data_IF_893504940309
#
_entry.id   IF_893504940309
#
_cell.length_a   1.000
_cell.length_b   1.000
_cell.length_c   1.000
_cell.angle_alpha   90.00
_cell.angle_beta   90.00
_cell.angle_gamma   90.00
#
_symmetry.space_group_name_H-M   'P 1'
#
loop_
_entity.id
_entity.type
_entity.pdbx_description
1 polymer ?
#
# COMPACT_ATOMS: atom_id res chain seq x y z
N UNK A 1 -6.49 -35.37 40.17
CA UNK A 1 -7.64 -35.38 39.31
C UNK A 1 -7.13 -34.50 38.30
N UNK A 2 -6.51 -34.59 36.90
CA UNK A 2 -5.74 -33.92 35.65
C UNK A 2 -7.31 -33.91 35.46
N UNK A 3 -8.18 -32.91 34.52
CA UNK A 3 -8.66 -32.65 33.62
C UNK A 3 -7.63 -32.73 32.21
N UNK A 4 -8.26 -33.80 31.71
CA UNK A 4 -7.72 -33.88 30.08
C UNK A 4 -8.88 -33.47 29.60
N UNK A 5 -8.03 -32.04 28.87
CA UNK A 5 -8.91 -31.21 28.06
C UNK A 5 -9.19 -32.08 26.67
N UNK A 6 -10.61 -32.32 26.36
CA UNK A 6 -11.12 -33.04 25.08
C UNK A 6 -10.67 -32.90 23.69
N UNK A 7 -10.17 -31.79 23.22
CA UNK A 7 -10.03 -30.93 22.24
C UNK A 7 -8.88 -30.92 22.18
N UNK A 8 -8.17 -31.76 20.75
CA UNK A 8 -6.80 -31.56 19.93
C UNK A 8 -6.55 -29.73 19.61
N UNK A 9 -5.08 -29.18 19.84
CA UNK A 9 -5.19 -28.05 19.44
C UNK A 9 -5.55 -28.08 17.57
N UNK A 10 -5.80 -26.87 17.57
CA UNK A 10 -6.06 -26.81 15.89
C UNK A 10 -4.42 -26.91 14.88
N UNK A 11 -4.42 -28.56 14.17
CA UNK A 11 -3.83 -28.18 13.18
C UNK A 11 -2.83 -26.96 12.52
N UNK A 12 -1.42 -27.05 13.09
CA UNK A 12 -0.68 -25.86 12.87
C UNK A 12 -0.64 -25.70 11.13
N UNK A 13 -0.87 -24.33 10.65
CA UNK A 13 -0.88 -24.37 8.55
C UNK A 13 0.53 -24.89 8.43
N UNK A 14 -0.03 -26.65 7.50
CA UNK A 14 0.99 -26.67 6.59
C UNK A 14 2.17 -26.14 6.10
N UNK A 15 2.99 -26.31 6.31
CA UNK A 15 4.25 -25.70 6.05
C UNK A 15 4.45 -25.27 4.40
N UNK A 16 4.19 -25.48 3.55
CA UNK A 16 4.13 -25.44 2.27
C UNK A 16 2.80 -23.95 1.59
N UNK A 17 2.20 -23.98 2.59
CA UNK A 17 1.12 -23.18 2.50
C UNK A 17 1.58 -21.34 2.87
N UNK A 18 2.35 -21.47 3.50
CA UNK A 18 3.74 -20.64 4.20
C UNK A 18 4.90 -19.79 2.85
N UNK A 19 4.83 -20.87 2.63
CA UNK A 19 6.11 -20.56 1.38
C UNK A 19 5.61 -20.23 -0.18
N UNK A 20 4.21 -21.02 -0.58
CA UNK A 20 3.45 -20.67 -1.91
C UNK A 20 2.92 -19.16 -1.12
N UNK A 21 1.95 -19.00 -0.35
CA UNK A 21 2.20 -16.92 -0.32
C UNK A 21 3.18 -16.51 -0.22
N UNK A 22 4.12 -16.30 0.14
CA UNK A 22 6.05 -15.59 0.46
C UNK A 22 5.77 -15.31 -1.13
N UNK A 23 6.26 -16.77 -2.12
CA UNK A 23 5.85 -16.70 -3.34
C UNK A 23 5.49 -16.23 -4.33
N UNK A 24 4.30 -15.81 -3.68
CA UNK A 24 2.99 -15.06 -4.63
C UNK A 24 2.79 -13.58 -4.08
N UNK A 25 3.55 -12.88 -3.12
CA UNK A 25 3.74 -12.02 -2.63
C UNK A 25 4.88 -11.25 -3.09
N UNK A 26 5.94 -11.67 -3.11
CA UNK A 26 6.92 -11.39 -3.69
C UNK A 26 6.85 -11.30 -5.47
N UNK A 27 6.11 -12.42 -5.93
CA UNK A 27 5.94 -12.22 -7.17
C UNK A 27 5.66 -10.74 -8.13
N UNK A 28 4.53 -10.65 -6.96
CA UNK A 28 3.57 -9.38 -7.54
C UNK A 28 4.40 -8.40 -7.23
N UNK A 29 5.39 -7.89 -6.59
CA UNK A 29 6.15 -6.80 -5.80
C UNK A 29 7.23 -7.19 -6.78
N UNK A 30 7.62 -5.24 -7.13
CA UNK A 30 8.65 -4.91 -7.88
C UNK A 30 9.05 -3.79 -7.49
N UNK A 31 10.46 -3.70 -6.85
CA UNK A 31 10.97 -3.17 -6.00
C UNK A 31 12.37 -1.69 -6.70
N UNK A 32 12.44 -2.02 -8.18
CA UNK A 32 13.36 -1.74 -9.19
C UNK A 32 13.49 -0.57 -9.24
N UNK A 33 12.51 0.34 -8.32
CA UNK A 33 12.07 1.64 -8.66
C UNK A 33 12.28 2.37 -7.36
N UNK A 34 12.33 1.95 -6.49
CA UNK A 34 12.19 2.15 -4.75
C UNK A 34 12.79 3.45 -4.85
N UNK A 35 11.97 4.78 -3.68
CA UNK A 35 11.25 4.03 -3.06
C UNK A 35 9.99 4.26 -3.41
N UNK A 36 9.55 4.40 -4.62
CA UNK A 36 8.39 3.62 -5.55
C UNK A 36 8.23 2.33 -5.44
N UNK A 37 7.06 1.44 -4.98
CA UNK A 37 7.64 0.18 -4.99
C UNK A 37 6.06 0.02 -5.82
N UNK A 38 6.31 -1.10 -6.58
CA UNK A 38 5.04 -1.01 -7.63
C UNK A 38 4.80 -2.68 -7.48
N UNK A 39 3.13 -2.47 -7.10
CA UNK A 39 2.41 -4.00 -6.89
C UNK A 39 1.97 -4.17 -7.81
N UNK A 40 1.07 -5.50 -8.18
CA UNK A 40 0.26 -6.06 -8.94
C UNK A 40 -1.00 -6.49 -7.91
N UNK A 41 -2.06 -5.43 -8.05
CA UNK A 41 -3.04 -5.54 -7.38
C UNK A 41 -3.90 -7.38 -7.08
N UNK A 42 -3.80 -8.43 -6.36
CA UNK A 42 -4.56 -9.51 -6.66
C UNK A 42 -6.03 -9.36 -6.56
N UNK A 43 -6.77 -10.19 -6.91
CA UNK A 43 -8.09 -10.63 -6.47
C UNK A 43 -8.35 -9.67 -5.25
N UNK A 44 -9.58 -9.57 -4.98
CA UNK A 44 -10.56 -9.21 -3.75
C UNK A 44 -10.49 -10.81 -2.55
N UNK A 45 -10.60 -11.87 -3.14
CA UNK A 45 -10.84 -12.81 -2.57
C UNK A 45 -8.86 -13.36 -1.82
N UNK A 46 -7.93 -12.69 -2.69
CA UNK A 46 -6.66 -13.34 -2.21
C UNK A 46 -6.68 -12.18 -1.30
N UNK A 47 -6.76 -11.62 -0.82
CA UNK A 47 -6.52 -10.37 0.74
C UNK A 47 -5.23 -11.12 1.36
N UNK A 48 -4.69 -12.35 1.57
CA UNK A 48 -3.31 -12.73 2.38
C UNK A 48 -2.41 -12.18 1.74
N UNK A 49 -2.49 -12.37 0.41
CA UNK A 49 -1.52 -11.92 -0.69
C UNK A 49 -1.18 -10.01 -0.32
N UNK A 50 -2.48 -9.94 -0.60
CA UNK A 50 -2.16 -8.10 -0.39
C UNK A 50 -1.45 -7.59 0.89
N UNK A 51 -2.13 -7.79 1.98
CA UNK A 51 -1.69 -8.31 3.26
C UNK A 51 -0.40 -8.47 3.95
N UNK A 52 0.75 -9.40 2.92
CA UNK A 52 2.00 -10.13 2.81
C UNK A 52 2.41 -9.01 2.01
N UNK A 53 2.25 -8.09 0.96
CA UNK A 53 2.34 -7.64 -0.07
C UNK A 53 2.76 -5.87 0.94
N UNK A 54 2.09 -5.26 1.60
CA UNK A 54 2.00 -4.60 1.95
C UNK A 54 3.03 -4.67 3.48
N UNK A 55 2.66 -5.45 4.18
CA UNK A 55 3.58 -6.34 5.17
C UNK A 55 5.42 -6.03 5.04
N UNK A 56 5.70 -6.68 3.80
CA UNK A 56 7.02 -6.76 3.34
C UNK A 56 7.51 -5.17 2.80
N UNK A 57 6.87 -4.40 2.80
CA UNK A 57 6.82 -2.99 2.17
C UNK A 57 7.43 -2.16 3.46
N UNK A 58 6.24 -2.64 4.78
CA UNK A 58 6.08 -1.78 6.24
C UNK A 58 7.84 -2.55 6.10
N UNK A 59 8.34 -3.30 6.62
CA UNK A 59 9.41 -4.44 6.87
C UNK A 59 10.68 -3.73 6.87
N UNK A 60 10.84 -2.89 5.51
CA UNK A 60 11.90 -2.49 5.11
C UNK A 60 12.68 -0.71 5.89
N UNK A 61 10.67 -0.37 6.46
CA UNK A 61 11.39 0.72 7.71
C UNK A 61 11.63 1.86 6.90
N UNK A 62 11.56 2.34 5.49
CA UNK A 62 11.66 3.69 5.20
C UNK A 62 10.82 3.55 4.37
N UNK A 63 10.41 5.23 4.38
CA UNK A 63 9.43 6.03 3.55
C UNK A 63 8.98 5.28 2.10
N UNK A 64 7.95 5.41 1.37
CA UNK A 64 7.39 4.41 0.33
C UNK A 64 6.18 5.19 -0.39
N UNK A 65 6.20 5.18 -1.53
CA UNK A 65 5.07 5.64 -2.37
C UNK A 65 4.46 3.86 -3.06
N UNK A 66 3.12 3.68 -3.61
CA UNK A 66 2.72 2.76 -3.87
C UNK A 66 1.96 2.94 -4.99
N UNK A 67 2.79 2.18 -5.76
CA UNK A 67 1.98 2.29 -7.28
C UNK A 67 1.03 0.86 -7.80
N UNK A 68 0.01 0.70 -7.79
CA UNK A 68 -0.95 -0.08 -7.82
C UNK A 68 -1.31 -0.22 -8.54
N UNK A 69 -0.67 -1.56 -9.67
CA UNK A 69 -1.56 -2.16 -10.70
C UNK A 69 -2.92 -2.81 -10.73
N UNK A 70 -4.13 -2.29 -11.20
CA UNK A 70 -5.33 -2.71 -10.98
C UNK A 70 -6.33 -3.40 -11.46
N UNK A 71 -5.57 -3.72 -12.84
CA UNK A 71 -6.20 -4.47 -13.40
C UNK A 71 -6.83 -5.99 -13.40
N UNK A 72 -6.13 -6.81 -12.60
CA UNK A 72 -6.85 -7.87 -12.12
C UNK A 72 -7.97 -7.69 -10.38
N UNK A 73 -7.38 -6.86 -10.19
CA UNK A 73 -8.90 -6.44 -8.99
C UNK A 73 -9.70 -6.38 -9.48
N UNK A 74 -10.03 -5.59 -10.43
CA UNK A 74 -11.45 -4.57 -11.17
C UNK A 74 -11.80 -5.89 -11.92
N UNK A 75 -10.88 -6.86 -12.81
CA UNK A 75 -11.62 -7.72 -13.56
C UNK A 75 -11.80 -8.78 -12.57
N UNK A 76 -11.92 -9.02 -11.39
CA UNK A 76 -12.91 -9.62 -10.72
C UNK A 76 -14.03 -9.22 -10.14
N UNK A 77 -14.71 -10.36 -9.28
CA UNK A 77 -15.76 -9.79 -8.40
C UNK A 77 -15.91 -8.86 -7.43
N UNK A 78 -16.30 -8.01 -7.19
CA UNK A 78 -16.73 -6.55 -6.33
C UNK A 78 -16.53 -7.32 -4.99
N UNK A 79 -15.79 -6.97 -3.82
CA UNK A 79 -15.21 -7.29 -2.78
C UNK A 79 -16.79 -7.43 -2.09
N UNK A 80 -17.30 -8.59 -1.17
CA UNK A 80 -17.65 -9.15 -0.26
C UNK A 80 -17.48 -8.37 1.07
N UNK A 81 -18.99 -7.76 1.65
CA UNK A 81 -18.62 -7.19 2.89
C UNK A 81 -17.63 -7.83 4.28
N UNK A 82 -16.92 -9.64 4.29
CA UNK A 82 -16.79 -9.87 4.85
C UNK A 82 -14.88 -9.86 4.51
N UNK A 83 -14.80 -9.74 3.27
CA UNK A 83 -13.17 -9.02 2.14
C UNK A 83 -13.39 -7.38 3.00
N UNK A 84 -13.84 -6.53 3.20
CA UNK A 84 -14.19 -5.48 3.54
C UNK A 84 -13.26 -5.32 4.86
N UNK A 85 -14.12 -6.14 5.63
CA UNK A 85 -13.91 -5.79 6.93
C UNK A 85 -12.46 -6.66 7.15
N UNK A 86 -11.92 -7.09 6.54
CA UNK A 86 -10.70 -8.30 7.08
C UNK A 86 -9.63 -7.18 6.26
N UNK A 87 -9.80 -6.28 5.14
CA UNK A 87 -9.00 -5.38 5.26
C UNK A 87 -9.00 -4.26 6.41
N UNK A 88 -10.15 -3.53 6.48
CA UNK A 88 -10.51 -2.63 7.38
C UNK A 88 -9.22 -3.11 9.26
N UNK A 89 -10.13 -4.47 9.16
CA UNK A 89 -9.23 -4.91 10.54
C UNK A 89 -7.67 -4.69 10.43
N UNK A 90 -6.79 -5.58 9.05
CA UNK A 90 -5.65 -5.44 9.22
C UNK A 90 -4.73 -3.86 8.99
N UNK A 91 -5.63 -2.73 8.62
CA UNK A 91 -5.12 -1.72 8.27
C UNK A 91 -5.38 -1.32 9.83
N UNK A 92 -6.71 -1.22 10.62
CA UNK A 92 -6.72 -0.84 11.92
C UNK A 92 -5.18 -1.24 12.96
N UNK A 93 -4.32 -2.54 12.58
CA UNK A 93 -3.37 -3.08 13.36
C UNK A 93 -2.65 -2.70 12.65
N UNK A 94 -2.41 -2.33 11.26
CA UNK A 94 -1.04 -1.95 10.79
C UNK A 94 -0.92 -0.48 10.54
N UNK A 95 -1.77 0.35 11.00
CA UNK A 95 -2.65 2.16 10.68
C UNK A 95 -1.08 2.59 10.87
N UNK A 96 -0.07 2.60 12.19
CA UNK A 96 0.34 3.40 12.36
C UNK A 96 1.93 3.17 11.69
N UNK A 97 2.53 2.31 11.53
CA UNK A 97 3.48 1.57 10.26
C UNK A 97 3.02 2.39 9.44
N UNK A 98 2.17 1.96 8.47
CA UNK A 98 1.50 2.07 7.51
C UNK A 98 1.50 3.84 7.09
N UNK A 99 0.61 5.00 8.00
CA UNK A 99 0.57 6.03 7.71
C UNK A 99 1.95 6.33 8.00
N UNK A 100 2.61 5.76 8.74
CA UNK A 100 3.97 7.06 9.11
C UNK A 100 5.28 6.93 7.75
N UNK A 101 5.13 5.43 7.14
CA UNK A 101 5.78 5.22 6.17
C UNK A 101 5.43 5.50 4.62
N UNK A 102 4.00 5.25 4.16
CA UNK A 102 3.42 5.44 3.16
C UNK A 102 3.06 7.17 2.91
N UNK A 103 3.59 7.28 1.60
CA UNK A 103 3.45 8.88 1.52
C UNK A 103 2.74 9.23 0.27
N UNK A 104 1.89 7.84 -0.17
CA UNK A 104 0.47 7.96 -0.74
C UNK A 104 0.57 6.66 -1.73
N UNK A 105 -0.36 6.32 -2.52
CA UNK A 105 -0.93 5.47 -3.51
C UNK A 105 -1.32 5.81 -5.02
N UNK A 106 -0.87 5.25 -5.80
CA UNK A 106 -0.95 6.06 -7.16
C UNK A 106 -1.69 4.44 -7.76
N UNK A 107 -2.97 4.62 -7.90
CA UNK A 107 -3.74 3.41 -8.76
C UNK A 107 -3.33 3.55 -10.47
N UNK A 108 -2.79 2.63 -11.10
CA UNK A 108 -2.38 2.30 -12.91
C UNK A 108 -3.82 1.46 -13.19
N UNK A 109 -4.22 2.33 -13.91
CA UNK A 109 -5.78 1.67 -14.86
C UNK A 109 -5.93 2.34 -16.39
N UNK A 110 -5.39 1.92 -17.61
CA UNK A 110 -5.61 2.40 -18.39
C UNK A 110 -7.24 2.44 -18.94
N UNK A 111 -7.79 1.82 -18.65
CA UNK A 111 -9.34 2.43 -18.73
C UNK A 111 -10.02 3.44 -18.14
N UNK A 112 -10.28 4.62 -18.57
CA UNK A 112 -10.26 6.37 -17.95
C UNK A 112 -11.55 6.19 -16.88
N UNK A 113 -12.66 5.38 -17.56
CA UNK A 113 -14.32 5.20 -16.63
C UNK A 113 -13.74 4.64 -15.19
N UNK A 114 -12.89 3.45 -15.43
CA UNK A 114 -12.93 2.75 -14.19
C UNK A 114 -11.81 3.64 -13.63
N UNK A 115 -10.93 4.00 -13.85
CA UNK A 115 -9.71 4.64 -13.27
C UNK A 115 -10.39 5.96 -12.68
N UNK A 116 -11.42 6.66 -13.10
CA UNK A 116 -12.57 7.49 -12.14
C UNK A 116 -13.01 7.36 -11.19
N UNK A 117 -13.66 6.07 -11.63
CA UNK A 117 -14.55 5.36 -10.33
C UNK A 117 -13.96 5.42 -9.21
N UNK A 118 -12.71 4.39 -9.81
CA UNK A 118 -11.54 3.68 -8.60
C UNK A 118 -10.80 4.70 -7.66
N UNK A 119 -10.28 6.15 -7.98
CA UNK A 119 -10.04 6.99 -7.95
C UNK A 119 -10.89 7.87 -6.69
N UNK A 120 -12.26 8.18 -7.29
CA UNK A 120 -13.12 8.65 -6.58
C UNK A 120 -13.17 7.98 -5.11
N UNK A 121 -13.95 6.39 -5.43
CA UNK A 121 -13.50 5.34 -3.95
C UNK A 121 -12.59 5.15 -3.46
N UNK A 122 -11.39 5.12 -3.94
CA UNK A 122 -9.88 5.31 -3.12
C UNK A 122 -10.11 6.40 -2.01
N UNK A 123 -10.29 8.02 -2.76
CA UNK A 123 -10.27 9.19 -2.26
C UNK A 123 -11.00 9.37 -1.21
N UNK A 124 -12.22 8.80 -1.50
CA UNK A 124 -13.50 8.31 -0.27
C UNK A 124 -13.26 7.44 1.03
N UNK A 125 -12.45 6.67 0.37
CA UNK A 125 -11.87 5.53 1.71
C UNK A 125 -10.52 6.10 2.68
N UNK A 126 -10.01 7.35 1.91
CA UNK A 126 -8.25 7.75 2.63
C UNK A 126 -8.66 8.61 2.91
N UNK A 127 -10.05 9.22 2.92
CA UNK A 127 -10.34 10.61 3.82
C UNK A 127 -9.71 10.95 5.20
N UNK A 128 -10.08 9.72 6.19
CA UNK A 128 -10.17 9.85 7.22
C UNK A 128 -8.65 9.69 8.01
N UNK A 129 -7.46 9.52 6.59
CA UNK A 129 -6.24 9.29 6.93
C UNK A 129 -4.89 10.43 6.22
N UNK A 130 -5.69 10.98 5.44
CA UNK A 130 -5.14 12.15 5.08
C UNK A 130 -3.84 11.35 3.67
N UNK A 131 -4.10 10.61 3.54
CA UNK A 131 -2.86 9.67 2.57
C UNK A 131 -3.41 10.41 1.53
N UNK A 132 -2.75 10.61 0.66
CA UNK A 132 -2.73 11.29 -0.55
C UNK A 132 -3.14 9.81 -1.84
N UNK A 133 -4.15 10.11 -2.76
CA UNK A 133 -4.27 8.84 -3.37
C UNK A 133 -4.84 9.40 -4.81
N UNK A 134 -3.95 9.23 -5.67
CA UNK A 134 -4.05 9.56 -7.41
C UNK A 134 -4.00 8.04 -8.23
N UNK A 135 -4.50 8.86 -9.51
CA UNK A 135 -4.02 7.54 -10.61
C UNK A 135 -4.39 8.06 -11.91
N UNK A 136 -3.36 7.35 -12.62
CA UNK A 136 -2.79 6.90 -14.02
C UNK A 136 -2.98 6.21 -14.86
N UNK A 137 -2.78 6.24 -16.34
CA UNK A 137 -3.35 5.79 -17.01
C UNK A 137 -1.81 4.73 -17.56
N UNK A 138 -0.98 5.44 -16.85
CA UNK A 138 0.30 4.13 -17.12
C UNK A 138 1.08 4.08 -16.28
N UNK A 139 2.43 3.26 -16.55
CA UNK A 139 2.91 2.78 -15.16
C UNK A 139 4.29 3.91 -14.95
N UNK A 140 4.41 4.34 -16.26
CA UNK A 140 5.52 5.89 -15.91
C UNK A 140 4.94 7.01 -15.64
N UNK A 141 3.17 7.55 -15.82
CA UNK A 141 2.83 8.54 -15.44
C UNK A 141 2.31 8.10 -13.58
N UNK A 142 2.44 6.90 -13.55
CA UNK A 142 2.24 6.55 -11.87
C UNK A 142 3.26 7.04 -11.18
N UNK A 143 4.23 6.19 -11.73
CA UNK A 143 6.21 6.38 -11.09
C UNK A 143 6.41 8.23 -11.03
N UNK A 144 6.08 8.86 -12.32
CA UNK A 144 6.01 10.17 -12.02
C UNK A 144 5.17 10.75 -10.80
N UNK A 145 4.45 10.41 -10.89
CA UNK A 145 2.89 11.54 -9.96
C UNK A 145 4.22 10.23 -8.22
N UNK A 146 4.29 9.21 -8.02
CA UNK A 146 4.31 8.42 -7.07
C UNK A 146 6.02 9.31 -6.42
N UNK A 147 7.18 9.50 -7.21
CA UNK A 147 7.86 10.81 -7.41
C UNK A 147 7.78 12.10 -6.22
N UNK A 148 6.84 12.50 -7.08
CA UNK A 148 6.30 13.79 -6.62
C UNK A 148 5.09 13.42 -5.43
N UNK A 149 5.07 12.52 -4.79
CA UNK A 149 4.44 12.70 -3.29
C UNK A 149 5.28 11.91 -2.20
N UNK A 150 6.15 11.26 -2.92
CA UNK A 150 7.90 11.12 -1.51
C UNK A 150 8.46 12.23 -1.39
N UNK A 151 8.45 13.32 -2.43
CA UNK A 151 9.03 14.54 -2.52
C UNK A 151 8.60 15.65 -1.31
N UNK A 152 6.93 15.69 -1.77
CA UNK A 152 6.12 16.24 -0.54
C UNK A 152 6.11 15.90 0.67
N UNK A 153 5.98 14.72 0.78
CA UNK A 153 6.61 14.14 2.52
C UNK A 153 7.33 14.49 3.18
N UNK A 154 8.69 14.96 2.69
CA UNK A 154 9.93 15.37 2.83
C UNK A 154 9.53 16.90 3.84
N UNK A 155 10.00 17.00 5.14
CA UNK A 155 9.86 18.30 5.61
C UNK A 155 10.91 18.93 4.61
N UNK A 156 10.57 19.76 3.91
CA UNK A 156 11.98 20.35 3.67
C UNK A 156 12.49 21.42 4.80
N UNK A 157 13.87 21.49 4.84
CA UNK A 157 14.59 22.02 6.58
C UNK A 157 13.93 23.51 5.99
N UNK A 158 13.76 24.29 6.62
CA UNK A 158 13.50 25.80 6.85
C UNK A 158 14.71 26.41 5.90
N UNK A 159 14.13 26.65 4.68
CA UNK A 159 15.10 27.12 3.87
C UNK A 159 15.87 28.56 4.54
N UNK A 160 17.00 28.54 5.07
CA UNK A 160 17.59 29.42 5.76
C UNK A 160 18.33 30.37 4.82
N UNK A 161 17.61 31.67 5.01
CA UNK A 161 17.23 32.88 4.42
C UNK A 161 18.79 33.40 5.21
N UNK A 162 19.75 32.97 4.48
CA UNK A 162 21.05 33.73 4.69
C UNK A 162 21.76 33.91 2.79
N UNK A 163 21.32 35.37 2.88
CA UNK A 163 22.21 36.46 1.85
C UNK A 163 22.02 37.95 2.39
N UNK A 164 22.48 38.52 3.36
CA UNK A 164 23.58 38.79 3.43
C UNK A 164 23.63 40.12 2.17
N UNK A 165 23.60 41.42 3.09
CA UNK A 165 24.93 42.13 2.94
C UNK A 165 24.37 43.44 4.16
N UNK A 166 25.22 43.41 5.07
CA UNK A 166 25.88 44.59 5.09
C UNK A 166 26.18 45.57 4.02
N UNK A 167 25.65 47.19 4.43
CA UNK A 167 26.12 48.39 3.64
C UNK A 167 25.49 49.43 4.66
N UNK A 168 25.54 50.33 5.53
CA UNK A 168 26.41 51.22 5.48
C UNK A 168 26.69 51.97 6.57
N UNK A 169 27.68 52.60 7.01
CA UNK A 169 27.82 54.22 8.25
C UNK A 169 27.27 55.45 7.35
#
# INVERSE_FOLDING_TARGET
MKHANPFPPPPAPAPGLHADLARQVQQRMDFSHWPALIVRMPSADQAPVLFGMLEAALQRGQPFALVADMAEYLGGPPETPAQRKAAALWLKRHRQAFFSLCRGNVYVLADERARAALLASGRQQASASGLPIEAAATLEEALAIARRLLNKATPQPPQNTQETKNNQM
#
